data_IF_880195104730
#
_entry.id   IF_880195104730
#
_cell.length_a   1.000
_cell.length_b   1.000
_cell.length_c   1.000
_cell.angle_alpha   90.00
_cell.angle_beta   90.00
_cell.angle_gamma   90.00
#
_symmetry.space_group_name_H-M   'P 1'
#
loop_
_entity.id
_entity.type
_entity.pdbx_description
1 polymer ?
#
# COMPACT_ATOMS: atom_id res chain seq x y z
N UNK A 1 24.40 -13.91 -19.34
CA UNK A 1 25.72 -14.14 -18.98
C UNK A 1 25.70 -13.14 -17.66
N UNK A 2 25.79 -13.01 -16.30
CA UNK A 2 25.52 -12.49 -15.40
C UNK A 2 26.11 -11.61 -15.17
N UNK A 3 25.23 -10.18 -14.79
CA UNK A 3 26.43 -9.18 -14.48
C UNK A 3 26.89 -9.09 -13.21
N UNK A 4 28.24 -8.35 -13.71
CA UNK A 4 28.78 -8.57 -11.76
C UNK A 4 28.86 -7.99 -10.79
N UNK A 5 29.22 -8.24 -9.62
CA UNK A 5 28.42 -7.81 -8.37
C UNK A 5 28.62 -6.23 -8.40
N UNK A 6 27.71 -5.34 -8.38
CA UNK A 6 27.81 -3.77 -8.28
C UNK A 6 28.11 -3.83 -7.09
N UNK A 7 29.70 -3.25 -7.07
CA UNK A 7 30.35 -2.55 -5.96
C UNK A 7 29.57 -1.24 -4.68
N UNK A 8 29.51 -1.65 -3.62
CA UNK A 8 28.84 -1.27 -2.80
C UNK A 8 29.42 0.54 -2.76
N UNK A 9 30.60 1.47 -3.76
CA UNK A 9 30.96 2.07 -3.33
C UNK A 9 31.35 2.62 -5.54
N UNK A 10 30.44 2.27 -6.25
CA UNK A 10 30.85 2.60 -7.28
C UNK A 10 29.53 3.93 -7.36
N UNK A 11 30.41 5.07 -7.31
CA UNK A 11 29.68 6.58 -8.10
C UNK A 11 30.36 6.46 -9.48
N UNK A 12 29.09 6.48 -10.62
CA UNK A 12 29.54 6.64 -11.32
C UNK A 12 30.37 8.03 -12.06
N UNK A 13 31.72 8.39 -11.54
CA UNK A 13 32.46 9.32 -11.53
C UNK A 13 34.31 8.41 -11.29
N UNK A 14 34.37 7.94 -12.85
CA UNK A 14 35.86 7.14 -12.75
C UNK A 14 37.04 9.18 -12.48
N UNK A 15 37.85 9.14 -11.48
CA UNK A 15 38.12 10.03 -11.72
C UNK A 15 39.54 10.09 -12.95
N UNK A 16 40.23 10.46 -13.69
CA UNK A 16 41.03 10.06 -14.63
C UNK A 16 42.50 10.41 -14.25
N UNK A 17 42.41 9.85 -12.82
CA UNK A 17 44.05 9.61 -12.46
C UNK A 17 44.31 8.48 -11.41
N UNK A 18 44.96 7.62 -11.58
CA UNK A 18 44.98 6.72 -10.75
C UNK A 18 46.08 6.93 -9.18
N UNK A 19 44.83 6.86 -8.65
CA UNK A 19 45.66 7.40 -6.44
C UNK A 19 45.76 5.92 -6.69
N UNK A 20 47.78 6.06 -6.00
CA UNK A 20 47.42 5.33 -4.78
C UNK A 20 46.80 4.49 -4.36
N UNK A 21 46.32 3.31 -4.41
CA UNK A 21 45.39 2.05 -3.35
C UNK A 21 46.49 2.34 -2.47
N UNK A 22 46.09 3.09 -0.73
CA UNK A 22 46.45 3.08 -0.27
C UNK A 22 46.39 1.67 0.92
N UNK A 23 47.01 0.66 1.47
CA UNK A 23 46.42 -0.47 1.88
C UNK A 23 45.36 -0.59 2.93
N UNK A 24 45.31 0.62 3.30
CA UNK A 24 44.06 1.25 4.51
C UNK A 24 42.78 0.78 3.80
N UNK A 25 42.44 1.58 2.78
CA UNK A 25 41.25 1.73 1.62
C UNK A 25 41.18 0.07 1.58
N UNK A 26 41.97 -0.80 0.93
CA UNK A 26 41.55 -2.32 0.62
C UNK A 26 40.98 -2.85 1.86
N UNK A 27 41.68 -2.64 3.01
CA UNK A 27 40.79 -3.93 4.34
C UNK A 27 39.80 -2.90 4.70
N UNK A 28 39.51 -1.55 4.31
CA UNK A 28 37.61 -1.27 4.48
C UNK A 28 36.96 -1.70 3.81
N UNK A 29 37.65 -1.61 2.31
CA UNK A 29 36.21 -2.01 1.35
C UNK A 29 36.12 -3.89 1.47
N UNK A 30 37.02 -4.59 2.15
CA UNK A 30 37.32 -6.02 2.56
C UNK A 30 36.60 -6.39 3.65
N UNK A 31 36.30 -4.86 4.34
CA UNK A 31 35.69 -5.07 5.48
C UNK A 31 33.60 -4.78 5.31
N UNK A 32 33.47 -3.97 4.44
CA UNK A 32 32.38 -3.85 3.61
C UNK A 32 31.66 -5.11 3.25
N UNK A 33 32.56 -5.51 2.04
CA UNK A 33 32.22 -6.41 1.41
C UNK A 33 31.27 -7.92 2.41
N UNK A 34 32.00 -7.86 3.50
CA UNK A 34 32.30 -8.86 3.92
C UNK A 34 30.95 -8.19 4.96
N UNK A 35 30.89 -7.29 5.61
CA UNK A 35 29.53 -6.45 5.84
C UNK A 35 28.49 -7.13 5.33
N UNK A 36 28.35 -6.13 4.24
CA UNK A 36 27.30 -6.78 2.94
C UNK A 36 26.75 -8.18 2.95
N UNK A 37 28.04 -8.96 2.81
CA UNK A 37 27.81 -10.48 2.89
C UNK A 37 26.84 -10.99 4.04
N UNK A 38 27.41 -10.73 5.07
CA UNK A 38 27.09 -10.79 6.35
C UNK A 38 25.74 -10.03 6.68
N UNK A 39 25.41 -9.21 6.04
CA UNK A 39 23.98 -8.52 5.85
C UNK A 39 22.45 -9.35 5.08
N UNK A 40 23.17 -9.40 3.76
CA UNK A 40 22.69 -10.42 3.36
C UNK A 40 22.26 -11.52 3.39
N UNK A 41 22.92 -12.72 3.97
CA UNK A 41 23.08 -13.72 4.25
C UNK A 41 21.95 -13.46 5.93
N UNK A 42 22.06 -12.49 6.35
CA UNK A 42 21.32 -12.87 8.05
C UNK A 42 19.87 -12.30 7.04
N UNK A 43 19.63 -11.45 6.06
CA UNK A 43 18.27 -11.13 5.35
C UNK A 43 17.54 -12.35 4.45
N UNK A 44 18.71 -13.20 4.57
CA UNK A 44 18.04 -14.51 3.51
C UNK A 44 17.40 -15.73 4.75
N UNK A 45 18.19 -15.69 6.20
CA UNK A 45 17.93 -16.61 6.97
C UNK A 45 16.79 -15.64 7.94
N UNK A 46 16.25 -14.38 7.62
CA UNK A 46 15.03 -13.81 8.21
C UNK A 46 15.36 -13.06 9.59
N UNK A 47 16.82 -12.79 10.03
CA UNK A 47 17.36 -12.37 11.13
C UNK A 47 17.44 -11.17 10.78
N UNK A 48 16.61 -10.31 11.33
CA UNK A 48 16.19 -8.80 10.85
C UNK A 48 17.65 -7.97 11.78
N UNK A 49 17.59 -8.46 13.23
CA UNK A 49 18.23 -7.95 14.19
C UNK A 49 19.31 -8.02 14.01
N UNK A 50 20.33 -9.09 13.62
CA UNK A 50 21.86 -8.64 12.93
C UNK A 50 22.20 -8.17 12.20
N UNK A 51 21.22 -8.50 11.36
CA UNK A 51 21.10 -7.36 9.40
C UNK A 51 20.52 -6.33 9.96
N UNK A 52 20.07 -5.76 10.60
CA UNK A 52 20.12 -4.21 10.94
C UNK A 52 21.72 -3.54 11.66
N UNK A 53 22.29 -4.86 12.51
CA UNK A 53 23.25 -4.23 12.91
C UNK A 53 24.31 -3.88 12.22
N UNK A 54 24.67 -4.95 11.21
CA UNK A 54 24.98 -5.18 10.25
C UNK A 54 25.08 -3.93 9.47
N UNK A 55 23.82 -3.22 8.74
CA UNK A 55 23.73 -2.03 8.00
C UNK A 55 23.73 -0.72 8.75
N UNK A 56 23.97 -0.90 10.43
CA UNK A 56 24.18 0.25 10.92
C UNK A 56 25.64 0.68 10.92
N UNK A 57 26.32 -0.31 11.06
CA UNK A 57 28.17 -0.42 10.80
C UNK A 57 28.45 -0.29 9.61
N UNK A 58 27.69 -0.92 8.27
CA UNK A 58 28.23 -0.31 7.01
C UNK A 58 27.80 1.53 6.56
N UNK A 59 26.59 2.04 7.13
CA UNK A 59 26.17 3.13 7.06
C UNK A 59 27.39 4.34 7.88
N UNK A 60 28.16 4.00 8.94
CA UNK A 60 28.83 4.57 10.07
C UNK A 60 30.20 4.37 9.27
N UNK A 61 30.44 3.29 8.78
CA UNK A 61 32.20 3.10 7.98
C UNK A 61 32.42 4.45 6.41
N UNK A 62 33.43 4.62 6.86
CA UNK A 62 33.76 5.70 5.75
C UNK A 62 34.68 4.65 4.69
N UNK A 63 34.36 5.20 3.26
CA UNK A 63 35.31 4.83 2.19
C UNK A 63 36.32 5.56 2.12
N UNK A 64 37.21 5.32 1.19
CA UNK A 64 38.15 6.33 0.96
C UNK A 64 38.09 7.45 0.08
N UNK A 65 38.61 8.88 1.24
CA UNK A 65 38.20 9.87 1.20
C UNK A 65 37.23 10.18 1.78
N UNK A 66 37.17 9.57 3.29
CA UNK A 66 36.19 10.14 4.35
C UNK A 66 34.69 10.26 4.23
N UNK A 67 34.44 9.66 2.93
CA UNK A 67 32.92 9.90 2.50
C UNK A 67 32.21 8.74 2.78
N UNK A 68 31.13 8.71 3.32
CA UNK A 68 30.40 7.59 4.18
C UNK A 68 29.36 6.66 3.02
N UNK A 69 29.03 6.00 3.63
CA UNK A 69 28.11 4.87 2.25
C UNK A 69 26.53 5.83 2.21
N UNK A 70 26.43 6.54 1.20
CA UNK A 70 25.17 6.87 0.74
C UNK A 70 23.96 5.86 0.39
N UNK A 71 22.67 5.79 1.23
CA UNK A 71 21.67 4.64 1.62
C UNK A 71 20.83 5.21 -0.13
N UNK A 72 21.29 6.20 -0.61
CA UNK A 72 20.55 6.14 -2.21
C UNK A 72 20.79 5.49 -3.01
N UNK A 73 22.51 5.20 -3.08
CA UNK A 73 23.21 4.45 -4.17
C UNK A 73 22.33 2.58 -4.31
N UNK A 74 22.31 2.48 -5.45
CA UNK A 74 22.21 0.99 -5.12
C UNK A 74 20.79 0.42 -4.87
N UNK A 75 19.81 1.32 -4.41
CA UNK A 75 18.28 1.00 -3.77
C UNK A 75 18.72 0.37 -2.54
N UNK A 76 19.70 0.54 -1.90
CA UNK A 76 20.10 0.69 -0.71
C UNK A 76 19.29 1.31 0.57
N UNK A 77 18.50 2.23 0.44
CA UNK A 77 17.27 2.67 0.82
C UNK A 77 16.21 1.34 1.16
N UNK A 78 15.77 0.92 0.28
CA UNK A 78 14.87 0.12 0.27
C UNK A 78 15.22 -1.37 1.57
N UNK A 79 16.66 -1.63 1.22
CA UNK A 79 17.14 -2.64 2.13
C UNK A 79 16.67 -2.05 3.94
N UNK A 80 17.20 -0.65 4.13
CA UNK A 80 16.98 -0.04 4.94
C UNK A 80 15.56 0.43 5.32
N UNK A 81 14.79 0.44 4.64
CA UNK A 81 12.90 0.01 4.83
C UNK A 81 12.54 -1.41 5.28
N UNK A 82 13.28 -2.27 4.66
CA UNK A 82 12.66 -3.84 4.58
C UNK A 82 13.05 -4.19 6.24
N UNK A 83 14.09 -3.76 6.62
CA UNK A 83 15.27 -3.98 7.50
C UNK A 83 14.48 -3.46 8.87
N UNK A 84 13.51 -2.49 8.49
CA UNK A 84 12.61 -1.49 9.95
C UNK A 84 11.66 -2.27 9.64
N UNK A 85 10.67 -2.27 8.45
CA UNK A 85 9.55 -3.03 8.47
C UNK A 85 9.46 -4.58 9.15
N UNK A 86 10.87 -5.23 9.02
CA UNK A 86 10.64 -6.75 9.72
C UNK A 86 10.90 -6.82 10.95
N UNK A 87 11.91 -5.53 11.68
CA UNK A 87 12.26 -6.30 12.63
C UNK A 87 10.69 -5.79 13.90
N UNK A 88 11.45 -7.30 14.61
CA UNK A 88 9.97 -7.32 15.73
C UNK A 88 10.52 -6.40 16.78
N UNK A 89 9.81 -5.06 16.90
CA UNK A 89 9.57 -4.78 18.60
C UNK A 89 9.44 -5.55 19.55
N UNK A 90 10.89 -6.55 20.07
CA UNK A 90 10.66 -7.20 21.11
C UNK A 90 12.10 -7.82 21.05
N UNK A 91 12.98 -6.82 21.47
CA UNK A 91 13.95 -7.42 22.38
C UNK A 91 13.34 -7.24 23.74
N UNK A 92 12.99 -8.29 24.43
CA UNK A 92 13.35 -7.88 25.80
C UNK A 92 14.33 -8.38 26.40
N UNK A 93 14.92 -7.15 27.24
CA UNK A 93 15.92 -7.84 28.08
C UNK A 93 16.12 -8.69 28.97
N UNK A 94 17.01 -9.68 28.90
CA UNK A 94 16.70 -10.96 29.76
C UNK A 94 16.44 -11.35 31.16
N UNK A 95 15.92 -10.13 31.49
CA UNK A 95 15.12 -9.96 33.42
C UNK A 95 13.72 -9.87 33.63
N UNK A 96 12.59 -10.14 32.07
CA UNK A 96 11.19 -10.21 32.92
C UNK A 96 10.85 -11.66 32.95
N UNK A 97 10.47 -12.24 33.51
CA UNK A 97 9.87 -13.25 34.03
C UNK A 97 8.30 -13.28 33.56
N UNK A 98 8.20 -12.92 32.29
CA UNK A 98 7.18 -12.97 31.49
C UNK A 98 7.17 -14.27 30.83
N UNK A 99 5.94 -15.18 30.98
CA UNK A 99 5.70 -16.01 30.13
C UNK A 99 5.36 -15.63 28.50
N UNK A 100 6.03 -16.34 27.19
CA UNK A 100 6.65 -15.86 26.03
C UNK A 100 5.29 -15.88 25.42
N UNK A 101 4.35 -15.04 25.64
CA UNK A 101 3.03 -14.77 25.10
C UNK A 101 2.93 -15.58 23.28
N UNK A 102 1.92 -16.21 23.17
CA UNK A 102 2.30 -16.73 22.24
C UNK A 102 1.49 -16.19 20.69
N UNK A 103 1.56 -16.33 20.37
CA UNK A 103 1.35 -15.74 18.63
C UNK A 103 1.90 -14.56 17.72
N UNK A 104 2.96 -14.03 16.93
CA UNK A 104 3.21 -13.84 15.88
C UNK A 104 1.97 -13.32 15.45
N UNK A 105 1.86 -11.39 15.72
CA UNK A 105 1.13 -10.95 15.31
C UNK A 105 0.91 -11.49 13.67
N UNK A 106 0.04 -12.14 13.84
CA UNK A 106 -0.49 -13.04 12.22
C UNK A 106 -0.46 -11.99 11.08
N UNK A 107 0.79 -11.75 11.03
CA UNK A 107 1.08 -11.00 9.72
C UNK A 107 2.58 -10.73 9.34
N UNK A 108 2.68 -10.26 7.68
CA UNK A 108 3.88 -9.93 7.25
C UNK A 108 4.69 -8.93 7.98
N UNK A 109 4.22 -8.32 8.74
CA UNK A 109 4.63 -6.57 9.27
C UNK A 109 4.08 -6.32 10.78
N UNK A 110 4.61 -5.86 11.96
CA UNK A 110 4.17 -5.36 12.76
C UNK A 110 3.46 -4.09 12.52
N UNK A 111 2.39 -3.61 13.56
CA UNK A 111 2.31 -1.95 13.31
C UNK A 111 3.16 -0.65 13.55
N UNK A 112 4.22 -1.39 14.16
CA UNK A 112 5.67 -0.74 14.90
C UNK A 112 6.36 -0.26 13.57
N UNK A 113 6.68 -1.54 13.34
CA UNK A 113 7.29 -1.60 11.81
C UNK A 113 6.96 -0.67 10.83
N UNK A 114 5.75 -0.67 10.43
CA UNK A 114 5.61 0.08 9.21
C UNK A 114 5.32 1.53 9.56
N UNK A 115 5.52 1.63 10.53
CA UNK A 115 5.41 3.47 11.34
C UNK A 115 6.72 3.83 11.23
N UNK A 116 7.60 3.03 11.66
CA UNK A 116 9.48 2.93 11.42
C UNK A 116 9.30 3.09 9.89
N UNK A 117 9.41 2.38 9.26
CA UNK A 117 9.19 2.21 7.64
C UNK A 117 8.81 3.44 7.01
N UNK A 118 7.50 3.63 7.27
CA UNK A 118 7.10 4.96 6.56
C UNK A 118 8.17 6.53 6.97
N UNK A 119 8.36 6.42 8.86
CA UNK A 119 9.39 7.58 8.94
C UNK A 119 10.34 7.77 8.21
N UNK A 120 11.28 6.38 8.02
CA UNK A 120 12.33 6.18 6.99
C UNK A 120 12.30 6.78 6.10
N UNK A 121 11.00 6.34 4.82
CA UNK A 121 11.33 7.34 3.71
C UNK A 121 10.49 8.64 4.29
N UNK A 122 10.09 8.83 5.02
CA UNK A 122 9.64 10.28 5.17
C UNK A 122 10.88 11.49 5.38
N UNK A 123 12.05 10.44 6.06
CA UNK A 123 13.04 11.22 6.21
C UNK A 123 13.86 11.55 4.78
N UNK A 124 14.23 10.54 4.35
CA UNK A 124 14.41 10.40 3.44
C UNK A 124 13.96 11.44 1.91
N UNK A 125 12.96 11.66 2.05
CA UNK A 125 11.86 12.66 1.15
C UNK A 125 12.61 14.09 1.64
N UNK A 126 12.73 14.37 2.78
CA UNK A 126 13.20 15.21 3.33
C UNK A 126 14.58 15.70 3.38
N UNK A 127 15.22 15.17 3.16
CA UNK A 127 17.00 14.84 2.72
C UNK A 127 17.41 15.11 1.61
N UNK A 128 16.37 14.18 1.17
CA UNK A 128 16.81 14.50 -0.65
C UNK A 128 15.98 15.02 -1.69
N UNK A 129 15.49 16.15 -1.41
CA UNK A 129 14.25 16.92 -2.44
C UNK A 129 15.23 16.94 -3.80
N UNK A 130 14.02 17.05 -4.93
CA UNK A 130 14.49 17.76 -6.03
C UNK A 130 15.71 18.52 -6.56
N UNK A 131 16.66 18.31 -7.16
CA UNK A 131 17.78 19.31 -7.64
C UNK A 131 17.90 19.00 -9.00
N UNK A 132 17.64 19.95 -9.71
CA UNK A 132 17.64 20.44 -11.00
C UNK A 132 19.32 19.94 -11.81
N UNK A 133 20.38 20.66 -10.82
CA UNK A 133 21.40 20.30 -11.18
C UNK A 133 21.69 19.09 -11.38
N UNK A 134 21.15 17.42 -11.12
CA UNK A 134 21.70 16.34 -10.93
C UNK A 134 20.31 16.04 -11.12
N UNK A 135 20.11 15.29 -12.54
CA UNK A 135 18.55 14.41 -13.02
C UNK A 135 18.88 13.30 -12.41
N UNK A 136 20.30 12.67 -12.71
CA UNK A 136 19.93 11.29 -12.41
C UNK A 136 20.24 11.03 -10.66
N UNK A 137 20.26 11.67 -10.36
CA UNK A 137 20.38 11.25 -8.33
C UNK A 137 18.85 10.66 -8.00
N UNK A 138 19.72 9.76 -7.11
CA UNK A 138 18.08 9.43 -6.67
C UNK A 138 17.61 10.49 -5.67
N UNK A 139 16.56 10.84 -5.85
CA UNK A 139 15.91 11.91 -5.15
C UNK A 139 13.95 11.71 -4.62
N UNK A 140 13.59 12.55 -3.88
CA UNK A 140 11.93 12.14 -3.70
C UNK A 140 11.23 11.63 -4.80
N UNK A 141 11.08 11.74 -5.70
CA UNK A 141 10.55 11.06 -6.83
C UNK A 141 10.68 9.45 -6.58
N UNK A 142 11.64 8.82 -6.78
CA UNK A 142 12.19 7.31 -6.42
C UNK A 142 11.40 7.17 -4.79
N UNK A 143 11.28 7.90 -3.70
CA UNK A 143 10.71 7.58 -2.64
C UNK A 143 9.35 7.57 -2.05
N UNK A 144 8.44 8.01 -2.49
CA UNK A 144 7.15 8.73 -2.95
C UNK A 144 6.65 7.11 -3.29
N UNK A 145 6.41 6.73 -4.72
CA UNK A 145 6.00 5.34 -4.75
C UNK A 145 6.21 3.90 -3.85
N UNK A 146 7.27 3.60 -3.69
CA UNK A 146 7.49 2.69 -2.71
C UNK A 146 6.75 3.12 -1.36
N UNK A 147 6.78 4.21 -0.99
CA UNK A 147 6.32 4.68 0.14
C UNK A 147 5.12 4.61 0.50
N UNK A 148 4.12 4.94 -0.92
CA UNK A 148 2.73 4.70 -0.69
C UNK A 148 2.23 3.19 -1.33
N UNK A 149 3.33 2.47 -2.33
CA UNK A 149 2.96 1.11 -2.28
C UNK A 149 2.83 0.57 -0.53
N UNK A 150 3.72 0.79 0.17
CA UNK A 150 3.88 0.11 1.56
C UNK A 150 2.79 0.09 2.01
N UNK A 151 2.23 1.94 2.14
CA UNK A 151 0.56 2.08 3.16
C UNK A 151 -0.31 0.80 2.36
N UNK A 152 -0.59 1.19 1.09
CA UNK A 152 -1.61 0.46 0.21
C UNK A 152 -1.57 -0.96 0.76
N UNK A 153 -0.31 -1.58 0.83
CA UNK A 153 -0.56 -3.00 1.04
C UNK A 153 -0.48 -3.04 2.49
N UNK A 154 -0.52 -2.19 3.63
CA UNK A 154 -1.25 -2.50 4.86
C UNK A 154 -1.79 -2.37 5.27
N UNK A 155 -2.96 -1.33 4.54
CA UNK A 155 -3.98 -1.28 4.43
C UNK A 155 -5.14 -2.35 3.92
N UNK A 156 -4.55 -2.39 2.68
CA UNK A 156 -5.35 -4.63 2.18
C UNK A 156 -5.28 -4.98 3.11
N UNK A 157 -3.72 -5.89 3.76
CA UNK A 157 -3.40 -6.59 4.92
C UNK A 157 -4.65 -6.89 5.76
N UNK A 158 -4.73 -5.58 6.23
CA UNK A 158 -5.21 -5.38 7.67
C UNK A 158 -6.50 -5.60 7.26
N UNK A 159 -7.27 -5.12 6.41
CA UNK A 159 -8.81 -5.85 5.67
C UNK A 159 -8.69 -6.86 5.32
N UNK A 160 -8.05 -7.36 4.77
CA UNK A 160 -7.92 -9.10 4.30
C UNK A 160 -7.78 -9.87 5.82
N UNK A 161 -7.30 -9.65 6.49
CA UNK A 161 -7.13 -10.15 7.91
C UNK A 161 -8.57 -10.11 8.85
N UNK A 162 -8.96 -8.71 8.82
CA UNK A 162 -9.96 -8.58 9.17
C UNK A 162 -11.23 -9.37 8.78
N UNK A 163 -10.81 -9.55 7.58
CA UNK A 163 -11.84 -10.49 6.49
C UNK A 163 -11.39 -12.02 7.27
N UNK A 164 -10.92 -12.26 6.77
CA UNK A 164 -10.09 -13.74 7.61
C UNK A 164 -10.34 -14.41 8.87
N UNK A 165 -10.55 -13.02 9.75
CA UNK A 165 -10.88 -13.85 11.52
C UNK A 165 -12.77 -13.69 11.59
N UNK A 166 -13.42 -12.59 11.15
CA UNK A 166 -14.64 -12.90 10.82
C UNK A 166 -15.22 -13.91 10.25
N UNK A 167 -14.61 -14.46 9.05
CA UNK A 167 -15.15 -15.66 8.55
C UNK A 167 -14.47 -17.04 9.35
N UNK A 168 -13.22 -17.10 10.22
CA UNK A 168 -13.00 -18.09 10.82
C UNK A 168 -13.93 -18.29 12.41
N UNK A 169 -14.59 -16.79 12.69
CA UNK A 169 -15.42 -16.72 13.76
C UNK A 169 -16.50 -17.36 13.21
N UNK A 170 -16.80 -16.99 12.01
CA UNK A 170 -18.29 -17.92 11.58
C UNK A 170 -18.02 -19.41 11.32
N UNK A 171 -16.92 -19.63 11.05
CA UNK A 171 -16.75 -21.24 11.07
C UNK A 171 -16.78 -21.77 11.95
N UNK A 172 -16.01 -21.55 13.53
CA UNK A 172 -16.16 -22.04 14.62
C UNK A 172 -17.96 -21.71 15.18
N UNK A 173 -18.34 -21.06 14.86
CA UNK A 173 -19.66 -21.35 15.15
C UNK A 173 -21.14 -22.06 14.63
N UNK A 174 -20.49 -22.52 13.69
CA UNK A 174 -20.96 -23.44 12.87
C UNK A 174 -20.45 -24.78 13.64
N UNK A 175 -19.42 -25.47 14.01
CA UNK A 175 -18.77 -26.21 14.23
C UNK A 175 -19.14 -27.00 15.66
N UNK A 176 -19.86 -26.20 16.42
CA UNK A 176 -20.58 -26.25 17.69
C UNK A 176 -21.62 -26.78 17.95
N UNK A 177 -22.67 -27.73 16.93
CA UNK A 177 -23.66 -28.51 17.76
C UNK A 177 -23.36 -29.89 18.68
N UNK A 178 -23.66 -29.50 19.90
CA UNK A 178 -23.63 -30.30 21.06
C UNK A 178 -24.18 -29.71 22.16
N UNK A 179 -25.37 -28.75 22.40
CA UNK A 179 -26.08 -29.02 23.25
C UNK A 179 -27.49 -28.91 22.94
N UNK A 180 -28.28 -30.15 22.69
CA UNK A 180 -29.67 -30.72 22.52
C UNK A 180 -30.47 -30.19 23.81
N UNK A 181 -30.60 -28.82 23.44
CA UNK A 181 -32.00 -27.95 24.10
C UNK A 181 -33.09 -28.00 23.25
N UNK A 182 -34.05 -28.92 23.50
CA UNK A 182 -35.64 -28.71 22.52
C UNK A 182 -36.42 -27.91 23.29
N UNK A 183 -35.91 -27.13 23.23
CA UNK A 183 -36.86 -25.28 23.35
C UNK A 183 -36.05 -24.04 23.74
N UNK A 184 -36.02 -23.66 21.85
CA UNK A 184 -36.36 -22.37 22.09
C UNK A 184 -36.49 -21.93 20.83
N UNK A 185 -37.89 -21.21 20.25
CA UNK A 185 -38.86 -20.61 19.47
C UNK A 185 -37.16 -19.54 19.04
N UNK A 186 -37.09 -19.88 17.42
CA UNK A 186 -36.23 -18.97 16.49
C UNK A 186 -36.07 -17.64 17.39
N UNK A 187 -35.28 -17.46 18.07
CA UNK A 187 -34.40 -15.76 18.02
C UNK A 187 -33.18 -15.97 17.15
N UNK A 188 -33.56 -16.01 15.86
CA UNK A 188 -33.05 -14.87 14.61
C UNK A 188 -32.47 -13.27 14.90
N UNK A 189 -31.14 -13.71 15.78
CA UNK A 189 -30.43 -12.57 16.20
C UNK A 189 -29.57 -11.80 14.94
N UNK A 190 -30.46 -10.30 15.14
CA UNK A 190 -30.50 -9.66 13.32
C UNK A 190 -28.79 -9.98 12.94
N UNK A 191 -28.42 -9.43 11.81
CA UNK A 191 -27.65 -10.17 10.88
C UNK A 191 -26.04 -9.00 10.61
N UNK A 192 -25.47 -9.50 12.51
CA UNK A 192 -24.21 -9.24 12.89
C UNK A 192 -23.20 -9.33 11.83
N UNK A 193 -23.85 -10.60 11.18
CA UNK A 193 -22.81 -10.61 10.13
C UNK A 193 -22.08 -9.27 8.81
N UNK A 194 -23.64 -9.07 8.20
CA UNK A 194 -23.41 -7.69 7.66
C UNK A 194 -23.10 -6.68 8.16
N UNK A 195 -23.27 -6.17 9.38
CA UNK A 195 -22.89 -5.06 10.27
C UNK A 195 -21.54 -5.19 10.42
N UNK A 196 -20.58 -6.34 10.47
CA UNK A 196 -19.05 -6.43 10.77
C UNK A 196 -18.53 -6.47 9.40
N UNK A 197 -19.19 -6.66 8.08
CA UNK A 197 -18.04 -6.44 6.93
C UNK A 197 -18.35 -4.95 6.23
N UNK A 198 -19.40 -4.53 6.53
CA UNK A 198 -19.87 -3.11 6.59
C UNK A 198 -18.92 -2.34 7.33
N UNK A 199 -18.52 -2.43 8.31
CA UNK A 199 -17.66 -1.73 9.31
C UNK A 199 -15.78 -2.15 8.72
N UNK A 200 -15.62 -2.99 8.97
CA UNK A 200 -14.34 -4.12 7.64
C UNK A 200 -14.46 -2.78 6.64
N UNK A 201 -15.23 -2.90 5.59
CA UNK A 201 -15.45 -1.73 4.52
C UNK A 201 -14.90 -0.19 4.55
N UNK A 202 -16.03 0.62 5.87
CA UNK A 202 -16.17 1.71 5.82
C UNK A 202 -14.57 2.23 6.78
N UNK A 203 -13.93 0.94 7.34
CA UNK A 203 -12.42 1.44 7.66
C UNK A 203 -11.71 0.93 6.75
N UNK A 204 -11.82 0.72 6.02
CA UNK A 204 -10.64 0.32 4.51
C UNK A 204 -10.89 1.10 3.70
N UNK A 205 -12.08 1.91 3.98
CA UNK A 205 -12.56 3.32 2.63
C UNK A 205 -12.00 4.21 3.75
N UNK A 206 -12.00 4.70 4.28
CA UNK A 206 -11.84 5.83 5.22
C UNK A 206 -9.80 5.78 4.95
N UNK A 207 -9.40 4.71 5.27
CA UNK A 207 -7.91 4.66 4.76
C UNK A 207 -7.28 4.96 3.74
N UNK A 208 -8.00 4.26 2.61
CA UNK A 208 -7.85 4.32 1.48
C UNK A 208 -8.23 6.19 0.98
N UNK A 209 -9.40 6.80 0.95
CA UNK A 209 -9.30 8.25 1.17
C UNK A 209 -8.01 8.97 2.06
N UNK A 210 -7.69 8.55 3.03
CA UNK A 210 -6.20 9.32 3.60
C UNK A 210 -5.13 9.35 2.53
N UNK A 211 -4.88 8.07 2.00
CA UNK A 211 -4.17 7.54 1.24
C UNK A 211 -4.44 9.18 -0.08
N UNK A 212 -5.33 8.42 -0.55
CA UNK A 212 -5.75 9.66 -2.21
C UNK A 212 -5.38 11.10 -1.27
N UNK A 213 -6.17 11.50 -0.43
CA UNK A 213 -5.95 12.93 0.36
C UNK A 213 -4.12 13.16 0.18
N UNK A 214 -3.56 12.18 0.65
CA UNK A 214 -1.92 12.64 0.68
C UNK A 214 -1.24 12.13 -0.48
N UNK A 215 -1.51 11.57 -1.79
CA UNK A 215 -1.22 11.22 -3.05
C UNK A 215 -1.46 12.89 -3.45
N UNK A 216 -2.65 13.37 -3.44
CA UNK A 216 -3.17 14.71 -4.02
C UNK A 216 -2.40 16.09 -3.54
N UNK A 217 -2.16 16.03 -2.10
CA UNK A 217 -1.08 16.76 -2.06
C UNK A 217 0.32 16.94 -2.50
N UNK A 218 0.58 15.38 -2.53
CA UNK A 218 1.79 15.31 -3.59
C UNK A 218 1.71 15.84 -5.00
N UNK A 219 0.65 14.88 -5.56
CA UNK A 219 0.77 15.46 -7.00
C UNK A 219 0.33 16.60 -7.26
N UNK A 220 -0.46 18.03 -6.28
CA UNK A 220 -0.50 19.03 -6.36
C UNK A 220 0.90 19.75 -6.97
N UNK A 221 1.92 19.55 -6.29
CA UNK A 221 3.63 20.29 -6.36
C UNK A 221 4.05 19.75 -7.62
N UNK A 222 4.66 20.87 -8.38
CA UNK A 222 5.88 20.36 -9.37
C UNK A 222 7.18 20.00 -8.44
N UNK A 223 7.48 18.59 -8.73
CA UNK A 223 7.75 18.19 -10.17
C UNK A 223 6.60 16.62 -10.32
N UNK A 224 5.59 16.57 -8.80
CA UNK A 224 5.41 15.57 -8.82
C UNK A 224 3.87 15.35 -9.61
N UNK A 225 3.61 16.15 -10.39
CA UNK A 225 2.43 16.58 -11.64
C UNK A 225 2.56 16.12 -12.53
N UNK A 226 3.52 15.75 -13.31
CA UNK A 226 3.64 15.52 -14.45
C UNK A 226 4.73 13.70 -14.08
N UNK A 227 4.81 13.06 -12.90
CA UNK A 227 5.18 11.86 -12.58
C UNK A 227 4.23 10.72 -12.61
N UNK A 228 4.34 9.80 -13.80
CA UNK A 228 3.55 8.85 -14.73
C UNK A 228 2.96 7.84 -13.37
N UNK A 229 3.91 7.41 -12.89
CA UNK A 229 4.21 6.66 -11.92
C UNK A 229 3.16 6.77 -10.33
N UNK A 230 2.82 8.38 -10.22
CA UNK A 230 2.52 8.55 -9.17
C UNK A 230 1.12 9.02 -9.62
N UNK A 231 0.85 9.27 -10.70
CA UNK A 231 -0.60 9.56 -11.41
C UNK A 231 -1.34 8.49 -11.54
N UNK A 232 -0.63 7.30 -11.93
CA UNK A 232 -1.10 5.88 -12.16
C UNK A 232 -1.26 5.02 -10.54
N UNK A 233 -0.82 5.74 -10.00
CA UNK A 233 -0.91 5.18 -8.63
C UNK A 233 -2.01 5.50 -7.45
N UNK A 234 -2.43 6.88 -7.84
CA UNK A 234 -3.47 7.76 -7.32
C UNK A 234 -5.20 7.42 -8.20
N UNK A 235 -4.73 6.84 -10.13
CA UNK A 235 -5.60 6.33 -10.68
C UNK A 235 -6.25 5.06 -9.76
N UNK A 236 -5.16 4.07 -9.93
CA UNK A 236 -5.54 3.02 -9.22
C UNK A 236 -6.36 3.16 -7.73
N UNK A 237 -5.72 3.51 -6.19
CA UNK A 237 -6.53 4.07 -5.90
C UNK A 237 -7.67 4.24 -5.78
N UNK A 238 -8.16 5.54 -6.79
CA UNK A 238 -9.67 5.90 -7.09
C UNK A 238 -10.58 4.43 -7.47
N UNK A 239 -9.81 3.88 -8.07
CA UNK A 239 -10.56 2.59 -8.53
C UNK A 239 -11.22 1.77 -7.28
N UNK A 240 -9.88 2.15 -6.85
CA UNK A 240 -9.91 0.97 -5.31
C UNK A 240 -11.24 1.48 -4.62
N UNK A 241 -11.24 2.72 -4.43
CA UNK A 241 -12.04 3.77 -3.27
C UNK A 241 -13.80 3.11 -4.01
N UNK A 242 -13.92 3.26 -5.67
CA UNK A 242 -14.71 2.92 -6.09
C UNK A 242 -15.36 2.02 -6.08
N UNK A 243 -14.64 0.74 -6.17
CA UNK A 243 -14.63 -0.79 -5.85
C UNK A 243 -15.19 -0.76 -4.28
N UNK A 244 -15.10 -0.17 -2.93
CA UNK A 244 -15.36 0.18 -1.88
C UNK A 244 -16.56 0.67 -1.80
N UNK A 245 -16.54 1.64 -2.10
CA UNK A 245 -18.00 2.60 -2.12
C UNK A 245 -19.08 1.26 -2.98
N UNK A 246 -18.91 1.35 -3.99
CA UNK A 246 -20.40 0.24 -3.98
C UNK A 246 -20.56 -1.18 -3.22
N UNK A 247 -19.15 -2.07 -2.83
CA UNK A 247 -19.36 -2.70 -1.61
C UNK A 247 -19.86 -3.78 -2.48
N UNK A 248 -21.09 -4.31 -2.17
CA UNK A 248 -22.18 -5.76 -2.73
C UNK A 248 -23.04 -5.48 -3.40
N UNK A 249 -23.02 -3.91 -3.75
CA UNK A 249 -24.14 -3.31 -5.33
C UNK A 249 -23.40 -3.65 -6.28
N UNK A 250 -23.65 -4.85 -6.71
CA UNK A 250 -23.75 -5.52 -7.87
C UNK A 250 -25.05 -4.77 -9.22
N UNK A 251 -23.62 -4.05 -9.53
CA UNK A 251 -24.18 -3.28 -11.07
C UNK A 251 -24.08 -4.41 -12.36
N UNK A 252 -24.77 -5.31 -12.18
CA UNK A 252 -24.65 -6.71 -13.22
C UNK A 252 -25.14 -5.80 -14.49
N UNK A 253 -24.76 -6.04 -15.65
CA UNK A 253 -24.83 -5.67 -16.94
C UNK A 253 -26.32 -5.72 -17.53
N UNK A 254 -27.00 -7.10 -17.15
CA UNK A 254 -28.53 -7.62 -17.32
C UNK A 254 -29.69 -6.62 -17.31
N UNK A 255 -29.58 -5.30 -17.63
CA UNK A 255 -30.06 -4.45 -17.40
C UNK A 255 -31.56 -4.38 -18.39
N UNK A 256 -32.19 -5.60 -18.66
CA UNK A 256 -33.51 -5.47 -19.48
C UNK A 256 -34.28 -6.57 -19.19
N UNK A 257 -33.63 -7.47 -18.02
CA UNK A 257 -34.46 -7.88 -17.53
C UNK A 257 -35.51 -6.88 -16.05
N UNK A 258 -36.33 -6.67 -16.51
CA UNK A 258 -37.81 -6.60 -15.64
C UNK A 258 -37.63 -6.54 -14.04
N UNK A 259 -37.06 -5.69 -13.23
CA UNK A 259 -36.28 -5.98 -11.79
C UNK A 259 -37.46 -6.61 -11.28
N UNK A 260 -37.24 -7.90 -10.23
CA UNK A 260 -36.54 -7.83 -9.62
C UNK A 260 -35.51 -9.00 -9.52
N UNK A 261 -34.55 -9.52 -10.21
CA UNK A 261 -33.67 -10.82 -10.19
C UNK A 261 -32.72 -10.44 -9.96
N UNK A 262 -32.07 -10.47 -7.92
CA UNK A 262 -30.32 -10.15 -8.46
C UNK A 262 -30.17 -9.10 -7.26
N UNK A 263 -31.57 -8.65 -6.10
CA UNK A 263 -30.71 -7.92 -5.48
C UNK A 263 -30.76 -9.12 -4.26
N UNK A 264 -29.60 -9.72 -4.42
CA UNK A 264 -29.52 -11.01 -3.67
C UNK A 264 -29.08 -10.25 -2.25
N UNK A 265 -29.11 -10.19 -0.95
CA UNK A 265 -28.82 -9.96 0.33
C UNK A 265 -28.76 -7.87 0.69
N UNK A 266 -29.36 -7.12 -0.09
CA UNK A 266 -29.35 -5.62 -0.05
C UNK A 266 -30.87 -4.99 0.62
N UNK A 267 -31.61 -5.48 0.80
CA UNK A 267 -33.10 -4.46 1.42
C UNK A 267 -32.83 -4.14 2.48
N UNK A 268 -31.64 -4.13 3.14
CA UNK A 268 -31.31 -3.29 4.20
C UNK A 268 -30.77 -1.69 3.87
N UNK A 269 -30.29 -1.17 2.99
CA UNK A 269 -29.21 -0.35 3.20
C UNK A 269 -31.08 0.89 2.48
N UNK A 270 -30.82 1.94 2.97
CA UNK A 270 -32.21 2.98 2.87
C UNK A 270 -31.29 3.68 1.08
N UNK A 271 -32.49 3.97 0.33
CA UNK A 271 -32.41 4.59 -1.00
C UNK A 271 -31.25 5.33 -1.04
N UNK A 272 -31.57 6.63 -0.19
CA UNK A 272 -30.40 7.68 0.20
C UNK A 272 -28.94 7.17 0.66
N UNK A 273 -28.33 5.98 0.97
CA UNK A 273 -27.40 5.32 1.51
C UNK A 273 -26.78 4.65 -0.25
N UNK A 274 -27.98 4.38 -0.82
CA UNK A 274 -27.36 3.85 -2.52
C UNK A 274 -26.96 4.68 -3.31
N UNK A 275 -27.78 5.78 -3.23
CA UNK A 275 -27.38 7.30 -3.87
C UNK A 275 -26.01 7.89 -3.47
N UNK A 276 -25.49 8.27 -2.22
CA UNK A 276 -24.30 8.38 -1.68
C UNK A 276 -23.21 7.46 -2.36
N UNK A 277 -23.19 6.44 -1.78
CA UNK A 277 -22.46 5.34 -2.71
C UNK A 277 -21.95 5.55 -4.04
N UNK A 278 -23.03 5.58 -5.10
CA UNK A 278 -23.00 5.65 -6.50
C UNK A 278 -22.11 7.00 -6.73
N UNK A 279 -22.97 7.85 -6.04
CA UNK A 279 -22.34 8.84 -6.36
C UNK A 279 -21.15 9.62 -5.77
N UNK A 280 -20.63 8.93 -4.59
CA UNK A 280 -19.20 8.84 -4.55
C UNK A 280 -18.52 8.02 -4.97
N UNK A 281 -18.94 7.07 -5.93
CA UNK A 281 -18.23 5.37 -7.24
C UNK A 281 -18.00 6.66 -7.87
N UNK A 282 -19.14 6.83 -8.68
CA UNK A 282 -19.18 7.91 -9.39
C UNK A 282 -17.98 9.10 -9.69
N UNK A 283 -17.53 9.41 -8.50
CA UNK A 283 -16.73 10.75 -8.57
C UNK A 283 -15.77 10.29 -8.49
N UNK A 284 -14.83 9.09 -7.95
CA UNK A 284 -13.61 8.20 -7.78
C UNK A 284 -13.66 8.13 -9.20
N UNK A 285 -14.33 7.33 -10.04
CA UNK A 285 -14.10 6.68 -11.31
C UNK A 285 -13.63 7.86 -12.54
N UNK A 286 -13.99 9.16 -12.16
CA UNK A 286 -13.94 10.14 -13.00
C UNK A 286 -12.45 10.31 -12.46
N UNK A 287 -12.18 10.66 -11.36
CA UNK A 287 -10.63 10.85 -11.35
C UNK A 287 -9.88 9.78 -11.49
N UNK A 288 -10.56 8.84 -11.40
CA UNK A 288 -9.41 7.44 -11.92
C UNK A 288 -9.02 7.71 -13.37
N UNK A 289 -9.70 8.07 -14.17
CA UNK A 289 -9.73 8.10 -15.77
C UNK A 289 -9.04 9.54 -16.05
N UNK A 290 -9.14 10.64 -15.39
CA UNK A 290 -8.25 11.58 -15.41
C UNK A 290 -6.81 11.96 -15.06
N UNK A 291 -6.63 11.16 -14.08
CA UNK A 291 -5.39 10.79 -13.56
C UNK A 291 -4.62 9.32 -14.87
N UNK A 292 -5.59 8.58 -14.90
CA UNK A 292 -4.69 7.40 -16.46
C UNK A 292 -4.55 8.34 -17.51
N UNK A 293 -5.19 9.68 -17.74
CA UNK A 293 -5.15 10.46 -19.16
C UNK A 293 -3.68 11.32 -18.85
N UNK A 294 -3.74 12.08 -17.73
CA UNK A 294 -2.80 12.49 -17.16
C UNK A 294 -1.53 11.93 -17.54
N UNK A 295 -0.77 10.77 -16.88
CA UNK A 295 -0.50 9.91 -16.82
C UNK A 295 -0.13 9.19 -18.30
N UNK A 296 -1.10 9.30 -19.36
CA UNK A 296 -0.49 8.92 -20.58
C UNK A 296 0.25 10.36 -21.35
N UNK A 297 0.02 11.08 -21.11
CA UNK A 297 0.20 12.51 -21.65
C UNK A 297 1.82 12.56 -20.82
N UNK A 298 1.83 11.93 -20.20
CA UNK A 298 3.36 11.70 -19.16
C UNK A 298 4.26 11.21 -19.41
N UNK A 299 3.86 9.99 -20.78
CA UNK A 299 4.73 8.91 -21.38
C UNK A 299 4.57 8.16 -20.80
N UNK A 300 3.18 7.64 -19.97
CA UNK A 300 2.92 6.52 -19.13
C UNK A 300 2.77 5.62 -20.55
N UNK A 301 2.68 4.29 -20.63
CA UNK A 301 2.04 3.35 -21.60
C UNK A 301 0.69 3.42 -21.70
N UNK A 302 -0.33 3.48 -22.41
CA UNK A 302 -1.84 3.61 -22.81
C UNK A 302 -2.75 2.89 -21.97
N UNK A 303 -3.23 2.29 -21.33
CA UNK A 303 -3.94 0.81 -21.06
C UNK A 303 -5.54 1.18 -21.56
N UNK A 304 -5.66 1.20 -22.69
CA UNK A 304 -6.75 1.18 -23.53
C UNK A 304 -7.84 0.59 -23.18
N UNK A 305 -7.16 -0.78 -22.58
CA UNK A 305 -8.29 -1.73 -22.54
C UNK A 305 -9.39 -1.78 -20.60
N UNK A 306 -7.98 -1.35 -19.99
CA UNK A 306 -8.58 -0.63 -18.75
C UNK A 306 -9.27 0.52 -18.89
N UNK A 307 -9.32 1.89 -19.90
CA UNK A 307 -9.79 3.03 -19.87
C UNK A 307 -11.04 2.74 -20.49
N UNK A 308 -11.19 1.84 -21.82
CA UNK A 308 -12.87 1.76 -21.83
C UNK A 308 -13.32 1.04 -21.02
N UNK A 309 -12.81 -0.32 -20.10
CA UNK A 309 -13.47 -1.13 -18.63
C UNK A 309 -13.84 0.10 -18.03
N UNK A 310 -13.19 1.71 -17.60
CA UNK A 310 -13.79 2.28 -16.84
C UNK A 310 -14.69 2.95 -17.55
N UNK A 311 -14.94 3.27 -18.54
CA UNK A 311 -16.06 4.13 -19.11
C UNK A 311 -17.39 3.52 -19.07
N UNK A 312 -17.00 1.96 -19.39
CA UNK A 312 -18.09 1.34 -19.14
C UNK A 312 -18.97 1.04 -18.14
N UNK A 313 -17.78 1.21 -16.37
CA UNK A 313 -18.54 1.05 -15.38
C UNK A 313 -19.44 2.25 -15.21
N UNK A 314 -18.75 4.01 -15.96
CA UNK A 314 -19.06 5.06 -14.94
C UNK A 314 -20.06 5.09 -15.70
N UNK A 315 -20.54 4.48 -17.13
CA UNK A 315 -21.64 4.71 -17.47
C UNK A 315 -23.06 3.52 -17.08
N UNK A 316 -22.54 2.68 -16.91
CA UNK A 316 -23.61 1.81 -15.88
C UNK A 316 -23.79 2.55 -14.57
N UNK A 317 -23.03 2.90 -14.09
CA UNK A 317 -22.97 3.52 -12.59
C UNK A 317 -24.41 4.80 -13.14
N UNK A 318 -23.63 5.77 -13.50
CA UNK A 318 -24.46 6.79 -14.17
C UNK A 318 -25.62 6.38 -14.36
N UNK A 319 -25.97 5.45 -15.12
CA UNK A 319 -27.35 4.80 -15.39
C UNK A 319 -28.26 4.62 -14.37
N UNK A 320 -27.51 3.82 -13.18
CA UNK A 320 -28.14 3.20 -11.61
C UNK A 320 -28.68 4.27 -11.59
N UNK A 321 -28.02 5.28 -11.07
CA UNK A 321 -27.88 6.69 -9.99
C UNK A 321 -29.11 7.48 -10.81
N UNK A 322 -29.28 7.35 -12.46
CA UNK A 322 -30.06 8.10 -12.92
C UNK A 322 -32.07 7.83 -12.95
N UNK A 323 -31.66 6.02 -12.81
CA UNK A 323 -32.84 5.32 -12.21
C UNK A 323 -33.54 5.36 -11.06
N UNK A 324 -32.61 5.77 -10.11
CA UNK A 324 -32.81 5.92 -8.63
C UNK A 324 -33.11 7.35 -8.42
N UNK A 325 -32.54 8.52 -9.00
CA UNK A 325 -32.89 9.37 -8.80
C UNK A 325 -33.84 9.88 -9.81
N UNK A 326 -35.28 10.15 -10.49
CA UNK A 326 -35.66 10.20 -11.57
C UNK A 326 -36.12 11.43 -11.36
N UNK A 327 -36.26 12.53 -12.63
CA UNK A 327 -35.68 13.72 -12.57
C UNK A 327 -36.97 14.24 -11.69
N UNK A 328 -37.16 15.56 -11.27
CA UNK A 328 -37.61 16.26 -10.12
C UNK A 328 -38.57 16.97 -11.83
N UNK A 329 -39.83 16.33 -11.88
CA UNK A 329 -40.98 17.26 -12.74
C UNK A 329 -40.62 18.33 -11.46
N UNK A 330 -40.23 19.73 -11.87
CA UNK A 330 -40.56 21.05 -11.41
C UNK A 330 -42.36 20.91 -11.82
N UNK A 331 -43.12 20.85 -10.59
CA UNK A 331 -44.10 21.23 -10.16
C UNK A 331 -44.24 22.69 -10.19
N UNK A 332 -44.27 23.01 -11.05
CA UNK A 332 -44.49 24.49 -11.49
C UNK A 332 -46.05 24.99 -11.50
N UNK A 333 -46.79 24.25 -11.00
CA UNK A 333 -47.85 25.18 -11.24
C UNK A 333 -48.50 26.50 -9.87
#
# INVERSE_FOLDING_TARGET
MASPPVHLYAVDAAPAHPRAHDARDDVKRTHLDNLSTLMHSCLLTGDYDRASRAWGMILRTQIAGGTHVDPRNHNRWGVGAEILLRRSPQTPRPDSHDEPQPARQNGPFSPEGFELARNYYERLIVQHPTRKTQPYAVDERVFYPPMFSLWIYEVREKSRRAKMQLQQERANRCVTPRSMSVDSAASERPDDSGANEEAIRTHELAQATEIAERLDQVIASPPFDKQANLLQLRANVALWISDLALGTLDVDDDSDAAFPARISANTSIPVSGRIQRLSNARRELKEAHACFERAAANGAKVQTRLLSSINTRLTQVTKYLDKLQPPQFDHDY
#
